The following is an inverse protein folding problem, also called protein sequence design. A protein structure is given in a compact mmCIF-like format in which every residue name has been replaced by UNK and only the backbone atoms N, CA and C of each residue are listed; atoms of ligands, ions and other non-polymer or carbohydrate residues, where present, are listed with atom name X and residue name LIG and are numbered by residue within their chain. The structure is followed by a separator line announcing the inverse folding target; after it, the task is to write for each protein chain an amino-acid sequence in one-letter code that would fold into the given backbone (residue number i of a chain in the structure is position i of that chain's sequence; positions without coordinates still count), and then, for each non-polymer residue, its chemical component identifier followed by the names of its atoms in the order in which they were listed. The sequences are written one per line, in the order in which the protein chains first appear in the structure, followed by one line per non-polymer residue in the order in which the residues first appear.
data_IF_110905490454
#
_entry.id   IF_110905490454
#
_cell.length_a   1.000
_cell.length_b   1.000
_cell.length_c   1.000
_cell.angle_alpha   90.00
_cell.angle_beta   90.00
_cell.angle_gamma   90.00
#
_symmetry.space_group_name_H-M   'P 1'
#
loop_
_entity.id
_entity.type
_entity.pdbx_description
1 polymer ?
#
# COMPACT_ATOMS: atom_id res chain seq x y z
N UNK A 1 6.32 -1.21 4.17
CA UNK A 1 4.44 -1.58 3.67
C UNK A 1 4.24 -2.03 5.71
N UNK A 2 3.01 -0.86 5.76
CA UNK A 2 2.46 -1.74 6.81
C UNK A 2 1.97 -3.05 6.74
N UNK A 3 1.35 -3.84 7.91
CA UNK A 3 0.98 -4.85 8.32
C UNK A 3 -0.53 -4.56 9.13
N UNK A 4 -1.61 -5.28 9.02
CA UNK A 4 -2.70 -4.65 10.35
C UNK A 4 -2.15 -5.10 11.66
N UNK A 5 -1.14 -5.70 11.63
CA UNK A 5 -1.37 -6.40 13.40
C UNK A 5 -0.44 -5.26 13.96
N UNK A 6 -0.79 -5.25 15.29
CA UNK A 6 0.06 -4.66 16.10
C UNK A 6 0.70 -5.31 17.06
N UNK A 7 2.05 -4.71 17.74
CA UNK A 7 2.95 -4.65 18.50
C UNK A 7 2.69 -4.09 19.30
N UNK A 8 2.35 -4.56 20.89
CA UNK A 8 2.21 -3.43 21.66
C UNK A 8 1.62 -1.91 21.56
N UNK A 9 2.07 -1.18 22.35
CA UNK A 9 1.91 0.12 22.59
C UNK A 9 1.98 1.12 21.48
N UNK A 10 3.56 0.81 21.03
CA UNK A 10 4.62 1.64 20.55
C UNK A 10 4.79 0.97 18.83
N UNK A 11 4.59 -0.29 18.57
CA UNK A 11 4.84 -1.24 17.65
C UNK A 11 3.61 -1.38 16.75
N UNK A 12 4.01 -1.76 15.34
CA UNK A 12 3.33 -2.32 14.77
C UNK A 12 4.27 -2.91 13.67
N UNK A 13 3.51 -4.55 12.70
CA UNK A 13 4.31 -5.08 11.99
C UNK A 13 4.57 -4.16 10.78
N UNK A 14 5.65 -4.57 10.04
CA UNK A 14 5.88 -4.38 8.43
C UNK A 14 6.54 -5.11 7.79
N UNK A 15 6.11 -5.15 6.52
CA UNK A 15 6.92 -5.66 5.43
C UNK A 15 8.39 -4.94 5.29
N UNK A 16 9.41 -4.56 4.61
CA UNK A 16 10.82 -4.41 4.67
C UNK A 16 11.34 -4.78 3.33
N UNK A 17 11.92 -4.36 2.34
CA UNK A 17 12.53 -5.30 1.68
C UNK A 17 13.69 -3.93 1.02
N UNK A 18 14.79 -4.72 1.78
CA UNK A 18 15.89 -4.65 1.61
C UNK A 18 16.92 -3.83 0.14
N UNK A 19 17.01 -2.79 -0.14
CA UNK A 19 17.73 -2.30 -1.37
C UNK A 19 18.80 -3.34 -1.47
N UNK A 20 20.18 -3.68 -0.87
CA UNK A 20 21.25 -4.04 -1.36
C UNK A 20 20.94 -5.71 -1.74
N UNK A 21 20.36 -6.60 -0.30
CA UNK A 21 19.85 -7.69 -0.24
C UNK A 21 19.03 -8.08 -1.92
N UNK A 22 18.14 -7.52 -1.54
CA UNK A 22 16.63 -7.82 -2.12
C UNK A 22 15.96 -8.58 -1.49
N UNK A 23 15.79 -8.78 -0.27
CA UNK A 23 15.10 -9.49 0.87
C UNK A 23 14.06 -8.76 1.43
N UNK A 24 12.90 -9.84 1.01
CA UNK A 24 11.62 -9.35 2.26
C UNK A 24 11.68 -10.06 3.57
N UNK A 25 11.88 -8.82 4.62
CA UNK A 25 12.05 -9.36 6.19
C UNK A 25 9.84 -8.80 6.75
N UNK A 26 9.90 -9.55 7.48
CA UNK A 26 8.73 -9.03 8.61
C UNK A 26 9.50 -8.69 9.99
N UNK A 27 9.22 -7.43 10.24
CA UNK A 27 9.71 -7.10 11.76
C UNK A 27 8.87 -6.01 11.88
N UNK A 28 8.54 -5.59 13.58
CA UNK A 28 8.07 -4.64 13.94
C UNK A 28 8.58 -3.36 13.88
N UNK A 29 8.17 -2.05 13.93
CA UNK A 29 8.32 -1.06 13.56
C UNK A 29 7.88 -0.16 14.46
N UNK A 30 8.28 1.58 14.89
CA UNK A 30 7.36 2.36 15.31
C UNK A 30 6.00 2.58 15.14
N UNK A 31 5.10 2.66 15.48
CA UNK A 31 3.71 3.10 14.55
C UNK A 31 3.79 4.56 14.16
N UNK A 32 4.72 5.61 14.55
CA UNK A 32 4.64 6.55 14.29
C UNK A 32 5.87 7.06 12.71
N UNK A 33 6.28 6.08 12.36
CA UNK A 33 6.81 6.56 11.38
C UNK A 33 5.12 6.13 10.14
N UNK A 34 6.37 6.90 8.85
CA UNK A 34 5.32 6.83 8.12
C UNK A 34 5.35 5.67 6.54
N UNK A 35 4.70 4.74 6.72
CA UNK A 35 4.71 3.72 5.30
C UNK A 35 3.52 3.32 4.61
N UNK A 36 4.45 2.93 3.40
CA UNK A 36 3.48 2.45 2.36
C UNK A 36 2.17 1.70 2.33
N UNK A 37 1.21 1.49 1.72
CA UNK A 37 0.65 0.33 2.04
C UNK A 37 0.34 -0.29 0.54
N UNK A 38 0.17 -1.50 0.66
CA UNK A 38 -0.53 -2.28 -0.28
C UNK A 38 -1.84 -3.34 0.31
N UNK A 39 -2.76 -3.44 -0.42
CA UNK A 39 -3.76 -3.87 -0.28
C UNK A 39 -4.28 -5.03 -1.01
N UNK A 40 -4.65 -5.94 0.06
CA UNK A 40 -5.00 -7.36 -0.38
C UNK A 40 -6.67 -8.05 -1.00
N UNK A 41 -6.81 -8.82 -1.60
CA UNK A 41 -8.35 -9.74 -1.91
C UNK A 41 -7.89 -11.11 -1.84
N UNK A 42 -8.80 -11.48 -0.50
CA UNK A 42 -8.90 -13.05 -0.64
C UNK A 42 -9.75 -13.52 -2.12
N UNK A 43 -9.79 -13.26 -2.74
CA UNK A 43 -11.11 -13.77 -3.93
C UNK A 43 -10.22 -14.78 -5.15
N UNK A 44 -10.77 -15.24 -5.23
CA UNK A 44 -10.20 -16.15 -6.75
C UNK A 44 -11.20 -15.18 -8.24
N UNK A 45 -12.21 -14.83 -7.81
CA UNK A 45 -12.82 -13.89 -9.19
C UNK A 45 -11.97 -12.48 -9.25
N UNK A 46 -11.81 -12.44 -9.99
CA UNK A 46 -11.30 -11.39 -11.16
C UNK A 46 -12.01 -10.11 -10.86
N UNK A 47 -11.09 -8.86 -10.10
CA UNK A 47 -11.70 -7.63 -9.30
C UNK A 47 -11.92 -7.23 -10.79
N UNK A 48 -11.08 -7.27 -11.66
CA UNK A 48 -11.90 -6.52 -12.96
C UNK A 48 -13.37 -6.53 -13.91
N UNK A 49 -13.68 -7.33 -13.15
CA UNK A 49 -14.85 -7.89 -13.87
C UNK A 49 -16.59 -7.05 -12.92
N UNK A 50 -16.08 -5.63 -12.00
CA UNK A 50 -17.33 -5.25 -12.10
C UNK A 50 -17.51 -3.57 -12.66
N UNK A 51 -17.80 -3.92 -13.70
CA UNK A 51 -18.47 -2.59 -14.16
C UNK A 51 -17.82 -1.44 -14.90
N UNK A 52 -17.80 -1.83 -16.35
CA UNK A 52 -18.20 -0.49 -17.40
C UNK A 52 -18.64 0.76 -17.04
N UNK A 53 -17.87 1.78 -16.10
CA UNK A 53 -18.42 2.71 -16.14
C UNK A 53 -18.71 3.98 -17.23
N UNK A 54 -19.36 3.92 -18.14
CA UNK A 54 -19.45 5.18 -19.62
C UNK A 54 -19.92 6.74 -18.00
N UNK A 55 -18.70 7.59 -17.94
CA UNK A 55 -18.85 8.35 -17.22
C UNK A 55 -17.55 9.55 -17.36
N UNK A 56 -18.47 10.33 -17.87
CA UNK A 56 -17.41 11.83 -18.83
C UNK A 56 -16.54 12.07 -17.83
N UNK A 57 -15.03 11.68 -18.07
CA UNK A 57 -14.16 11.90 -17.64
C UNK A 57 -13.67 13.99 -16.98
N UNK A 58 -13.94 13.89 -16.11
CA UNK A 58 -12.87 15.10 -15.52
C UNK A 58 -12.10 14.20 -14.75
N UNK A 59 -10.86 13.53 -15.24
CA UNK A 59 -9.46 13.19 -15.12
C UNK A 59 -8.86 14.80 -14.70
N UNK A 60 -8.50 15.14 -13.56
CA UNK A 60 -6.87 15.96 -13.32
C UNK A 60 -5.92 15.66 -14.52
N UNK A 61 -5.73 16.28 -15.17
CA UNK A 61 -5.22 15.69 -16.44
C UNK A 61 -3.63 15.04 -16.28
N UNK A 62 -3.73 13.82 -16.07
CA UNK A 62 -2.29 12.86 -16.86
C UNK A 62 -1.47 14.04 -17.29
N UNK A 63 -1.96 14.92 -18.24
CA UNK A 63 -0.92 15.45 -19.49
C UNK A 63 -0.51 16.50 -18.39
N UNK A 64 -0.26 16.76 -17.39
CA UNK A 64 0.91 17.32 -16.17
C UNK A 64 2.00 16.80 -15.92
N UNK A 65 2.11 15.12 -15.64
CA UNK A 65 3.10 13.78 -15.54
C UNK A 65 4.30 14.26 -16.66
N UNK A 66 3.97 14.38 -17.61
CA UNK A 66 4.44 14.47 -19.22
C UNK A 66 5.67 15.43 -18.97
N UNK A 67 6.14 16.44 -17.93
CA UNK A 67 7.16 17.40 -17.85
C UNK A 67 8.66 16.31 -16.94
N UNK A 68 8.69 15.04 -16.59
CA UNK A 68 9.33 14.80 -15.87
C UNK A 68 9.48 13.13 -16.72
N UNK A 69 9.03 12.95 -17.55
CA UNK A 69 9.15 11.34 -18.64
C UNK A 69 9.44 10.25 -17.41
N UNK A 70 9.02 10.54 -16.67
CA UNK A 70 8.55 8.85 -15.94
C UNK A 70 7.14 8.55 -15.42
N UNK A 71 6.97 7.22 -16.11
CA UNK A 71 5.20 6.39 -15.95
C UNK A 71 5.71 5.62 -14.93
N UNK A 72 4.38 5.23 -15.06
CA UNK A 72 3.91 4.29 -13.68
C UNK A 72 4.62 3.01 -14.11
N UNK A 73 4.03 2.24 -15.59
CA UNK A 73 5.23 1.36 -16.85
C UNK A 73 6.54 1.56 -16.24
N UNK A 74 7.58 2.60 -15.99
CA UNK A 74 8.77 2.41 -15.70
C UNK A 74 9.25 1.70 -14.74
N UNK A 75 8.37 1.25 -13.60
CA UNK A 75 9.13 1.05 -12.31
C UNK A 75 8.18 -0.39 -12.73
N UNK A 76 6.84 -0.76 -13.15
CA UNK A 76 6.48 -2.37 -13.27
C UNK A 76 7.02 -3.56 -13.82
N UNK A 77 7.08 -4.60 -13.31
CA UNK A 77 7.62 -5.66 -14.14
C UNK A 77 7.23 -6.33 -15.26
N UNK A 78 7.85 -5.79 -16.77
CA UNK A 78 7.48 -6.67 -17.70
C UNK A 78 7.30 -8.38 -17.80
N UNK A 79 7.58 -8.84 -16.61
CA UNK A 79 7.23 -10.14 -16.73
C UNK A 79 6.17 -10.50 -15.92
N UNK A 80 4.90 -9.89 -15.26
CA UNK A 80 4.41 -9.84 -14.44
C UNK A 80 3.05 -9.87 -15.40
N UNK A 81 1.71 -10.33 -15.54
CA UNK A 81 0.67 -9.83 -16.04
C UNK A 81 -0.28 -9.23 -14.90
N UNK A 82 -0.03 -8.08 -15.40
CA UNK A 82 -1.23 -6.58 -14.34
C UNK A 82 -2.58 -6.86 -14.57
N UNK A 83 -3.52 -6.96 -13.91
CA UNK A 83 -4.50 -6.40 -13.83
C UNK A 83 -4.80 -5.29 -13.24
N UNK A 84 -6.08 -4.50 -13.11
CA UNK A 84 -6.58 -3.41 -12.74
C UNK A 84 -7.88 -2.58 -11.71
N UNK A 85 -7.25 -2.25 -10.57
CA UNK A 85 -8.05 -2.13 -9.99
C UNK A 85 -8.48 -0.20 -9.78
N UNK A 86 -9.58 -0.20 -10.03
CA UNK A 86 -10.36 1.23 -10.15
C UNK A 86 -10.84 1.34 -8.69
N UNK A 87 -10.43 2.34 -7.30
CA UNK A 87 -10.98 2.46 -6.36
C UNK A 87 -12.23 3.67 -6.61
N UNK A 88 -13.54 3.24 -6.25
CA UNK A 88 -14.46 3.93 -6.28
C UNK A 88 -14.70 5.33 -5.39
N UNK A 89 -13.70 5.60 -4.70
CA UNK A 89 -13.34 6.58 -3.65
C UNK A 89 -12.64 7.83 -4.10
N UNK A 90 -11.90 7.82 -4.96
CA UNK A 90 -11.21 8.71 -5.50
C UNK A 90 -10.95 8.98 -7.08
N UNK A 91 -11.22 7.49 -7.83
CA UNK A 91 -11.13 6.87 -8.91
C UNK A 91 -9.56 7.06 -9.94
N UNK A 92 -8.73 6.93 -8.52
CA UNK A 92 -7.47 6.36 -8.83
C UNK A 92 -7.42 4.51 -9.28
N UNK A 93 -6.62 4.52 -10.51
CA UNK A 93 -6.49 3.40 -11.50
C UNK A 93 -4.99 2.82 -10.75
N UNK A 94 -4.95 1.34 -10.14
CA UNK A 94 -3.94 0.98 -9.33
C UNK A 94 -3.58 -0.66 -10.65
N UNK A 95 -2.40 -1.13 -10.60
CA UNK A 95 -2.29 -2.68 -10.66
C UNK A 95 -2.32 -3.35 -10.13
N UNK A 96 -2.71 -4.49 -10.20
CA UNK A 96 -3.13 -5.59 -9.42
C UNK A 96 -2.22 -6.34 -10.04
N UNK A 97 -1.63 -7.74 -9.17
CA UNK A 97 -1.50 -9.07 -9.66
C UNK A 97 -1.93 -10.34 -8.53
N UNK A 98 -2.39 -11.57 -9.79
CA UNK A 98 -2.89 -12.59 -9.03
C UNK A 98 -1.27 -13.55 -8.30
N UNK A 99 -1.65 -13.50 -7.25
CA UNK A 99 -0.02 -14.39 -6.33
C UNK A 99 -1.07 -15.54 -5.78
N UNK A 100 -1.18 -17.17 -6.44
CA UNK A 100 -2.17 -18.05 -5.91
C UNK A 100 -3.66 -18.18 -6.06
N UNK A 101 -4.21 -17.52 -5.08
CA UNK A 101 -5.51 -17.54 -4.65
C UNK A 101 -5.71 -16.18 -4.31
N UNK A 102 -4.99 -15.39 -4.03
CA UNK A 102 -5.24 -13.55 -3.79
C UNK A 102 -4.46 -12.59 -4.88
N UNK A 103 -5.71 -11.61 -4.94
CA UNK A 103 -5.40 -10.55 -5.52
C UNK A 103 -4.43 -9.88 -5.01
N UNK A 104 -3.11 -8.80 -5.18
CA UNK A 104 -2.49 -8.25 -4.46
C UNK A 104 -2.06 -7.05 -5.46
N UNK A 105 -2.43 -5.80 -4.59
CA UNK A 105 -1.79 -4.54 -5.07
C UNK A 105 -0.51 -4.38 -5.61
N UNK A 106 -0.06 -4.15 -6.83
CA UNK A 106 0.87 -4.17 -7.22
C UNK A 106 1.77 -2.63 -7.59
N UNK A 107 1.11 -1.60 -6.99
CA UNK A 107 1.43 -0.13 -6.49
C UNK A 107 0.78 -0.47 -5.33
N UNK A 108 1.57 0.97 -4.68
CA UNK A 108 1.48 1.36 -3.28
C UNK A 108 -0.01 2.23 -3.11
N UNK A 109 -0.26 2.57 -2.42
CA UNK A 109 -1.99 2.97 -2.26
C UNK A 109 -1.66 4.71 -2.17
N UNK A 110 -2.69 5.67 -2.85
CA UNK A 110 -2.36 6.67 -3.15
C UNK A 110 -3.37 7.37 -2.90
N UNK A 111 -4.68 6.96 -1.85
CA UNK A 111 -5.85 7.48 -1.65
C UNK A 111 -5.68 8.65 -0.23
N UNK A 112 -6.16 9.78 -0.41
CA UNK A 112 -5.96 10.61 0.51
C UNK A 112 -6.73 11.55 0.98
N UNK A 113 -8.21 11.22 0.77
CA UNK A 113 -9.52 11.89 1.63
C UNK A 113 -9.78 12.30 2.67
N UNK A 114 -9.45 12.75 3.25
CA UNK A 114 -9.47 13.02 5.10
C UNK A 114 -10.82 13.84 5.23
N UNK A 115 -11.45 13.60 4.45
CA UNK A 115 -12.51 14.79 4.84
C UNK A 115 -13.44 13.16 4.92
N UNK A 116 -13.29 12.44 3.90
CA UNK A 116 -13.94 11.18 4.59
C UNK A 116 -13.78 10.16 5.43
N UNK A 117 -12.37 10.03 5.20
CA UNK A 117 -11.21 9.84 6.13
C UNK A 117 -10.60 10.12 7.11
N UNK A 118 -11.09 10.74 8.30
CA UNK A 118 -10.82 11.55 9.82
C UNK A 118 -9.55 10.67 10.03
N UNK A 119 -8.77 9.52 9.90
CA UNK A 119 -7.71 8.63 10.37
C UNK A 119 -6.48 9.49 9.46
N UNK A 120 -6.91 10.21 8.18
CA UNK A 120 -6.02 10.42 7.65
C UNK A 120 -5.23 11.93 7.64
N UNK A 121 -6.32 12.96 8.71
CA UNK A 121 -5.91 13.78 9.15
C UNK A 121 -4.55 13.88 9.72
N UNK A 122 -3.47 14.61 9.67
CA UNK A 122 -1.89 14.79 9.14
C UNK A 122 -1.44 12.91 9.87
N UNK A 123 -2.15 12.06 9.28
CA UNK A 123 -1.88 10.99 9.22
C UNK A 123 -1.31 10.26 7.76
N UNK A 124 -1.17 11.01 6.31
CA UNK A 124 -0.32 10.74 5.68
C UNK A 124 0.29 11.43 5.00
N UNK A 125 1.15 11.34 3.86
CA UNK A 125 2.69 12.18 3.33
C UNK A 125 3.28 11.54 2.47
N UNK A 126 3.54 12.49 1.74
CA UNK A 126 3.80 12.45 0.32
C UNK A 126 5.65 12.08 0.35
N UNK A 127 6.36 11.56 -0.01
CA UNK A 127 8.02 11.52 0.13
C UNK A 127 8.64 12.75 0.36
N UNK A 128 9.55 13.51 0.63
CA UNK A 128 10.27 14.54 0.28
C UNK A 128 9.57 15.51 0.21
N UNK A 129 7.77 15.63 0.88
CA UNK A 129 7.24 16.98 0.86
C UNK A 129 6.81 17.10 -0.99
N UNK A 130 7.20 16.27 -1.68
CA UNK A 130 6.64 16.21 -3.26
C UNK A 130 5.35 15.74 -3.75
N UNK A 131 4.43 16.24 -3.72
CA UNK A 131 2.89 15.69 -4.04
C UNK A 131 3.28 14.86 -5.36
N UNK A 132 4.67 15.21 -6.10
CA UNK A 132 4.39 14.15 -7.55
C UNK A 132 4.89 12.59 -7.55
N UNK A 133 5.67 12.64 -5.95
CA UNK A 133 6.56 11.34 -5.57
C UNK A 133 4.98 10.87 -4.82
N UNK A 134 3.87 11.11 -4.60
CA UNK A 134 2.63 10.58 -4.10
C UNK A 134 2.29 10.44 -5.54
N UNK A 135 1.89 10.87 -6.42
CA UNK A 135 1.46 10.25 -7.95
C UNK A 135 2.16 9.53 -8.49
N UNK A 136 3.46 9.03 -8.06
CA UNK A 136 4.19 8.10 -8.61
C UNK A 136 3.77 6.94 -7.56
N UNK A 137 5.05 7.24 -6.47
CA UNK A 137 5.57 6.06 -5.94
C UNK A 137 4.06 5.56 -4.70
N UNK A 138 3.00 6.36 -4.28
CA UNK A 138 2.37 6.40 -3.47
C UNK A 138 2.51 7.17 -2.35
N UNK A 139 1.54 6.96 -1.53
CA UNK A 139 1.15 7.97 -0.19
C UNK A 139 1.86 7.08 0.90
N UNK A 140 2.65 7.62 1.86
CA UNK A 140 2.94 6.98 3.55
C UNK A 140 1.97 7.46 4.56
N UNK A 141 1.68 6.54 5.08
CA UNK A 141 0.80 6.29 6.29
C UNK A 141 1.12 6.46 7.46
N UNK A 142 0.69 7.21 8.62
CA UNK A 142 0.88 6.14 10.06
C UNK A 142 0.50 5.14 9.99
N UNK A 143 0.45 4.06 10.58
CA UNK A 143 0.09 2.82 11.39
C UNK A 143 -1.57 3.19 11.73
N UNK A 144 -1.70 3.93 12.12
CA UNK A 144 -2.97 4.44 12.92
C UNK A 144 -3.85 4.67 11.62
N UNK A 145 -3.54 5.89 10.87
CA UNK A 145 -4.33 6.44 9.53
C UNK A 145 -4.41 4.87 9.05
N UNK A 146 -3.53 4.13 8.87
CA UNK A 146 -3.31 2.45 7.60
C UNK A 146 -4.73 1.49 8.04
N UNK A 147 -4.69 1.97 9.41
CA UNK A 147 -5.90 0.70 9.59
C UNK A 147 -7.23 1.05 9.96
N UNK A 148 -7.45 2.89 9.32
CA UNK A 148 -8.36 3.64 9.48
C UNK A 148 -9.09 3.33 11.44
N UNK A 149 -8.29 3.78 11.84
CA UNK A 149 -8.21 3.73 14.16
C UNK A 149 -9.69 4.57 13.95
N UNK A 150 -9.61 5.79 13.48
CA UNK A 150 -10.88 6.46 14.14
C UNK A 150 -12.31 5.64 13.33
N UNK A 151 -12.30 5.01 12.84
CA UNK A 151 -13.68 3.94 12.23
C UNK A 151 -13.42 3.20 13.24
N UNK A 152 -12.18 2.28 13.30
CA UNK A 152 -12.72 1.26 14.05
C UNK A 152 -12.81 0.90 15.63
N UNK A 153 -12.69 2.16 16.15
CA UNK A 153 -12.90 2.66 17.43
C UNK A 153 -14.44 3.26 17.63
N UNK A 154 -14.78 3.53 16.66
CA UNK A 154 -16.41 4.24 16.70
C UNK A 154 -16.15 5.55 17.69
N UNK A 155 -15.50 6.30 17.22
CA UNK A 155 -15.11 7.14 18.14
C UNK A 155 -14.31 8.44 18.14
N UNK A 156 -14.20 9.39 18.51
CA UNK A 156 -12.99 10.57 18.01
C UNK A 156 -11.71 10.14 18.75
N UNK A 157 -11.48 8.90 19.24
CA UNK A 157 -10.21 8.81 19.41
C UNK A 157 -9.55 8.12 19.27
N UNK A 158 -8.08 8.21 18.70
CA UNK A 158 -7.40 7.59 17.80
C UNK A 158 -6.50 6.72 18.40
N UNK A 159 -6.76 5.68 18.47
CA UNK A 159 -5.78 4.28 19.05
C UNK A 159 -4.34 4.55 18.03
N UNK A 160 -3.28 3.93 18.53
CA UNK A 160 -2.20 4.13 17.36
C UNK A 160 -0.67 3.96 18.17
N UNK A 161 0.60 5.36 18.39
CA UNK A 161 1.47 5.44 18.88
C UNK A 161 1.14 5.59 19.98
N UNK A 162 1.46 4.95 20.75
CA UNK A 162 1.16 5.05 22.56
C UNK A 162 0.04 4.99 23.09
N UNK A 163 -0.87 4.04 22.01
CA UNK A 163 -2.25 3.37 22.86
C UNK A 163 -2.87 2.31 22.06
N UNK A 164 -2.70 1.43 22.34
CA UNK A 164 -3.19 0.20 22.04
C UNK A 164 -4.65 0.05 21.14
N UNK A 165 -4.86 -0.79 19.98
CA UNK A 165 -5.95 -0.87 19.06
C UNK A 165 -6.44 -1.91 19.44
N UNK A 166 -8.15 -2.23 19.30
CA UNK A 166 -8.69 -3.33 19.77
C UNK A 166 -8.70 -3.52 17.73
N UNK A 167 -7.56 -4.65 17.45
CA UNK A 167 -7.35 -4.86 16.40
C UNK A 167 -8.28 -6.52 16.17
N UNK A 168 -9.48 -6.49 15.09
CA UNK A 168 -9.87 -7.51 14.08
C UNK A 168 -9.36 -8.24 13.77
N UNK A 169 -9.14 -9.63 13.43
CA UNK A 169 -8.62 -10.92 12.65
C UNK A 169 -8.48 -9.83 11.12
N UNK A 170 -9.67 -9.55 10.64
CA UNK A 170 -9.12 -8.95 9.32
C UNK A 170 -9.20 -7.42 9.41
N UNK A 171 -8.60 -6.28 8.92
CA UNK A 171 -8.80 -5.15 8.59
C UNK A 171 -9.12 -4.47 7.55
N UNK A 172 -9.95 -3.59 6.86
CA UNK A 172 -10.08 -3.28 5.77
C UNK A 172 -8.76 -1.97 5.78
N UNK A 173 -9.28 -1.17 6.55
CA UNK A 173 -8.55 0.05 7.10
C UNK A 173 -8.33 0.95 6.27
N UNK A 174 -7.74 1.72 5.47
CA UNK A 174 -7.62 2.83 4.57
C UNK A 174 -7.89 2.18 3.48
N UNK A 175 -8.22 0.67 2.63
CA UNK A 175 -7.75 0.16 1.89
C UNK A 175 -9.29 -0.26 0.90
N UNK A 176 -8.69 0.01 -0.34
CA UNK A 176 -10.70 0.16 -1.26
C UNK A 176 -11.95 -0.66 -0.96
N UNK A 177 -13.17 -0.52 -0.89
CA UNK A 177 -13.55 -1.44 -0.90
C UNK A 177 -13.60 -2.81 -1.41
N UNK A 178 -13.76 -4.33 -0.35
CA UNK A 178 -13.23 -5.82 -0.92
C UNK A 178 -12.02 -5.70 -0.53
N UNK A 179 -11.16 -5.02 -0.47
CA UNK A 179 -9.58 -5.57 -0.04
C UNK A 179 -9.10 -5.14 1.11
N UNK A 180 -8.54 -5.46 1.74
CA UNK A 180 -8.09 -5.31 3.05
C UNK A 180 -6.70 -4.95 3.28
N UNK A 181 -5.98 -4.56 4.70
CA UNK A 181 -4.32 -4.38 5.33
C UNK A 181 -4.23 -5.96 5.45
N UNK A 182 -2.87 -6.39 4.92
CA UNK A 182 -2.37 -8.19 4.60
C UNK A 182 -2.12 -7.52 6.60
N UNK A 183 -2.30 -8.99 7.00
CA UNK A 183 -1.44 -9.30 8.32
C UNK A 183 -0.13 -10.18 8.27
N UNK A 184 0.40 -9.98 9.07
CA UNK A 184 1.61 -11.27 9.24
C UNK A 184 1.93 -12.25 8.42
N UNK A 185 0.45 -13.13 8.59
CA UNK A 185 0.26 -14.46 8.11
C UNK A 185 0.68 -14.39 6.39
N UNK A 186 -0.56 -13.77 6.12
CA UNK A 186 -0.98 -13.29 4.67
C UNK A 186 0.34 -12.49 4.12
N UNK A 187 1.03 -11.53 4.71
CA UNK A 187 2.64 -11.48 3.96
C UNK A 187 3.36 -12.70 4.29
N UNK A 188 3.94 -12.83 5.62
CA UNK A 188 4.16 -15.00 5.31
C UNK A 188 3.89 -15.90 3.90
N UNK A 189 2.85 -16.18 3.97
CA UNK A 189 2.43 -16.43 2.72
C UNK A 189 2.45 -16.06 1.19
N UNK A 190 2.17 -14.82 1.02
CA UNK A 190 2.77 -14.24 -0.04
C UNK A 190 4.26 -14.44 -0.41
N UNK A 191 5.35 -13.99 1.14
CA UNK A 191 6.83 -14.80 0.52
C UNK A 191 6.97 -16.05 0.49
N UNK A 192 6.34 -17.09 0.95
CA UNK A 192 6.95 -18.06 1.08
C UNK A 192 6.38 -18.74 -0.48
N UNK A 193 4.94 -18.57 -0.79
CA UNK A 193 4.43 -18.47 -2.37
C UNK A 193 5.65 -17.80 -3.56
N UNK A 194 6.07 -16.88 -3.14
CA UNK A 194 6.93 -17.05 -3.90
C UNK A 194 8.88 -17.09 -3.78
N UNK A 195 8.82 -18.00 -3.10
CA UNK A 195 10.03 -19.03 -2.97
C UNK A 195 10.95 -18.36 -1.76
N UNK A 196 10.37 -18.18 -0.89
CA UNK A 196 11.41 -17.47 0.14
C UNK A 196 11.80 -16.08 -0.07
N UNK A 197 11.92 -15.26 1.69
CA UNK A 197 12.66 -13.70 1.15
C UNK A 197 13.31 -13.35 0.24
N UNK A 198 14.53 -13.72 -0.32
CA UNK A 198 15.36 -13.37 -1.36
C UNK A 198 14.55 -13.19 -2.54
N UNK A 199 14.13 -14.28 -2.64
CA UNK A 199 12.94 -14.42 -4.64
C UNK A 199 11.70 -13.59 -4.36
N UNK A 200 11.29 -13.17 -3.11
CA UNK A 200 10.06 -12.56 -2.70
C UNK A 200 10.44 -10.99 -3.07
N UNK A 201 11.61 -10.63 -2.45
CA UNK A 201 12.35 -8.96 -2.77
C UNK A 201 12.62 -8.73 -3.43
N UNK A 202 13.12 -9.59 -4.30
CA UNK A 202 13.74 -9.76 -5.84
C UNK A 202 12.46 -9.43 -6.52
N UNK A 203 11.18 -9.76 -6.28
CA UNK A 203 10.10 -10.40 -7.38
C UNK A 203 9.05 -8.64 -6.78
N UNK A 204 8.98 -8.67 -5.69
CA UNK A 204 8.48 -7.66 -5.16
C UNK A 204 8.94 -6.06 -5.13
N UNK A 205 10.13 -5.75 -5.85
CA UNK A 205 10.82 -5.02 -5.82
C UNK A 205 10.56 -4.28 -6.67
N UNK A 206 10.37 -3.08 -7.22
CA UNK A 206 10.04 -2.29 -8.19
C UNK A 206 11.33 -2.33 -8.90
N UNK A 207 11.54 -1.96 -9.83
CA UNK A 207 12.55 -2.75 -11.29
C UNK A 207 13.68 -1.10 -10.96
N UNK A 208 12.76 0.18 -10.74
CA UNK A 208 13.62 1.04 -10.63
C UNK A 208 13.42 2.03 -9.82
N UNK A 209 14.01 3.28 -9.60
CA UNK A 209 13.83 3.60 -8.42
C UNK A 209 14.06 4.00 -6.81
N UNK A 210 15.10 3.20 -6.76
CA UNK A 210 15.69 3.11 -5.64
C UNK A 210 17.22 4.22 -5.49
N UNK A 211 16.77 5.07 -4.43
CA UNK A 211 18.10 5.67 -4.51
C UNK A 211 19.31 5.22 -4.00
N UNK A 212 20.75 5.51 -4.17
CA UNK A 212 22.17 4.92 -3.89
C UNK A 212 22.09 5.40 -2.05
N UNK A 213 21.04 5.69 -1.17
CA UNK A 213 21.45 6.15 0.11
C UNK A 213 20.22 4.97 0.72
N UNK A 214 21.18 4.74 1.97
CA UNK A 214 20.44 3.58 2.76
C UNK A 214 18.63 3.97 3.30
N UNK A 215 18.16 5.11 2.92
CA UNK A 215 16.56 4.86 3.06
C UNK A 215 15.76 3.85 2.71
N UNK A 216 15.79 2.67 3.59
CA UNK A 216 14.54 2.18 3.36
C UNK A 216 12.63 1.99 3.17
N UNK A 217 12.98 3.00 3.29
CA UNK A 217 10.89 4.19 3.15
C UNK A 217 10.91 4.11 1.40
N UNK A 218 12.25 4.32 0.79
CA UNK A 218 11.52 4.28 -0.76
C UNK A 218 10.99 3.02 -1.24
N UNK A 219 9.80 2.43 -1.08
CA UNK A 219 9.83 1.33 -1.19
C UNK A 219 8.63 1.43 -2.83
N UNK A 220 9.42 2.21 -3.29
CA UNK A 220 8.46 1.80 -5.39
C UNK A 220 8.51 0.02 -4.80
N UNK A 221 7.50 -0.58 -5.04
CA UNK A 221 7.44 -1.46 -5.13
C UNK A 221 6.50 -2.41 -6.19
N UNK A 222 7.01 -2.76 -7.67
CA UNK A 222 6.29 -3.60 -8.68
C UNK A 222 5.70 -4.79 -8.64
#
# INVERSE_FOLDING_TARGET
MWSSDEQGTYGAYMVSLDVERSTAWLYDESKALFLSIRCLMDSDKDPTDTTSFTGSNKQPTLNKVIQEGFSVEDYMNSQVDYGTLTDKRDGQVYKIAKIGYQWWMAENLKYADSIKTPSLVNGSWCYDDNDQRCLLTGRLYTWAAAIDSVKLENSSLKCGFGTSCNIPDRVQGICPEGWHLPNQTEWNDLVNKLGGNKVAGHILKAQSGWGSSNTTHFQCVA
#
